data_IF_441559980637
#
_entry.id   IF_441559980637
#
_cell.length_a   1.000
_cell.length_b   1.000
_cell.length_c   1.000
_cell.angle_alpha   90.00
_cell.angle_beta   90.00
_cell.angle_gamma   90.00
#
_symmetry.space_group_name_H-M   'P 1'
#
loop_
_entity.id
_entity.type
_entity.pdbx_description
1 polymer ?
#
# COMPACT_ATOMS: atom_id res chain seq x y z
N UNK A 1 11.72 20.57 -10.64
CA UNK A 1 10.74 20.81 -9.28
C UNK A 1 11.53 20.65 -8.02
N UNK A 2 11.73 21.53 -7.61
CA UNK A 2 12.70 21.57 -5.98
C UNK A 2 11.98 22.03 -5.48
N UNK A 3 11.34 20.82 -4.51
CA UNK A 3 10.31 20.26 -3.62
C UNK A 3 10.77 20.80 -2.21
N UNK A 4 9.84 21.49 -1.71
CA UNK A 4 9.80 21.81 0.08
C UNK A 4 10.82 21.28 0.97
N UNK A 5 11.43 22.40 1.36
CA UNK A 5 12.63 22.86 2.36
C UNK A 5 12.82 22.60 3.60
N UNK A 6 11.21 22.21 4.57
CA UNK A 6 11.23 22.28 5.59
C UNK A 6 10.47 21.34 6.43
N UNK A 7 9.50 20.21 5.78
CA UNK A 7 8.18 19.33 5.91
C UNK A 7 9.13 17.98 5.57
N UNK A 8 8.10 17.15 5.83
CA UNK A 8 8.57 15.45 5.79
C UNK A 8 8.52 14.71 4.80
N UNK A 9 9.84 14.07 4.02
CA UNK A 9 9.51 13.56 2.89
C UNK A 9 8.76 12.72 2.49
N UNK A 10 8.00 12.93 1.32
CA UNK A 10 6.69 12.15 1.16
C UNK A 10 6.98 10.81 0.40
N UNK A 11 6.97 9.96 0.94
CA UNK A 11 6.91 8.58 -0.38
C UNK A 11 5.17 8.34 -0.78
N UNK A 12 5.52 8.13 -1.90
CA UNK A 12 4.10 8.01 -2.83
C UNK A 12 3.99 7.02 -3.41
N UNK A 13 2.73 6.12 -3.03
CA UNK A 13 2.12 5.02 -3.96
C UNK A 13 1.75 5.16 -5.08
N UNK A 14 2.10 5.76 -5.77
CA UNK A 14 1.70 6.52 -7.32
C UNK A 14 0.96 4.82 -8.36
N UNK A 15 0.68 4.17 -8.04
CA UNK A 15 0.11 2.30 -8.31
C UNK A 15 -1.03 2.40 -7.42
N UNK A 16 -0.99 3.01 -6.08
CA UNK A 16 -2.24 3.70 -5.46
C UNK A 16 -3.29 4.10 -6.20
N UNK A 17 -2.50 5.57 -5.80
CA UNK A 17 -3.32 6.93 -6.67
C UNK A 17 -3.68 6.84 -8.05
N UNK A 18 -2.55 6.36 -8.95
CA UNK A 18 -3.15 6.12 -10.23
C UNK A 18 -4.53 5.21 -10.71
N UNK A 19 -4.36 4.36 -9.46
CA UNK A 19 -5.86 3.35 -9.29
C UNK A 19 -7.12 3.64 -8.90
N UNK A 20 -6.79 4.97 -8.20
CA UNK A 20 -8.21 5.65 -7.52
C UNK A 20 -9.24 5.33 -8.14
N UNK A 21 -10.41 4.03 -8.46
CA UNK A 21 -11.82 4.44 -9.17
C UNK A 21 -12.68 5.92 -9.38
N UNK A 22 -12.45 6.29 -7.91
CA UNK A 22 -13.59 7.56 -7.88
C UNK A 22 -12.87 8.56 -8.47
N UNK A 23 -11.85 8.52 -8.82
CA UNK A 23 -11.47 9.63 -9.58
C UNK A 23 -10.86 9.40 -10.89
N UNK A 24 -11.29 8.01 -11.31
CA UNK A 24 -10.98 7.48 -12.95
C UNK A 24 -12.12 8.08 -13.85
N UNK A 25 -11.92 8.42 -14.79
CA UNK A 25 -12.75 8.45 -15.82
C UNK A 25 -13.31 7.05 -16.29
N UNK A 26 -14.47 6.85 -16.70
CA UNK A 26 -15.18 5.60 -17.57
C UNK A 26 -14.46 5.34 -18.42
N UNK A 27 -14.21 3.35 -18.06
CA UNK A 27 -13.34 2.88 -18.67
C UNK A 27 -11.76 3.23 -18.65
N UNK A 28 -11.29 3.90 -17.63
CA UNK A 28 -9.86 3.77 -17.40
C UNK A 28 -9.38 2.78 -16.21
N UNK A 29 -8.47 2.23 -16.37
CA UNK A 29 -7.81 1.32 -15.08
C UNK A 29 -6.87 2.29 -14.37
N UNK A 30 -6.20 2.95 -15.04
CA UNK A 30 -5.30 3.98 -14.40
C UNK A 30 -5.26 5.33 -15.09
N UNK A 31 -4.93 5.95 -14.19
CA UNK A 31 -4.36 7.21 -14.90
C UNK A 31 -3.56 8.36 -14.30
N UNK A 32 -2.90 8.80 -14.82
CA UNK A 32 -1.76 9.78 -14.42
C UNK A 32 -2.04 11.53 -13.87
N UNK A 33 -2.93 11.42 -14.82
CA UNK A 33 -3.80 12.71 -13.88
C UNK A 33 -4.36 12.73 -12.88
N UNK A 34 -4.43 11.86 -12.51
CA UNK A 34 -4.86 11.34 -10.95
C UNK A 34 -3.67 11.96 -9.94
N UNK A 35 -2.61 11.70 -10.38
CA UNK A 35 -1.51 11.71 -9.71
C UNK A 35 -0.65 12.92 -9.97
N UNK A 36 -1.35 13.91 -11.22
CA UNK A 36 -1.07 15.15 -11.01
C UNK A 36 -1.77 16.09 -10.23
N UNK A 37 -3.26 15.62 -10.20
CA UNK A 37 -4.53 16.33 -9.48
C UNK A 37 -3.89 16.40 -7.87
N UNK A 38 -3.04 15.17 -7.05
CA UNK A 38 -2.67 14.58 -6.03
C UNK A 38 -1.79 15.61 -5.57
N UNK A 39 -0.63 15.85 -6.71
CA UNK A 39 0.72 16.61 -6.58
C UNK A 39 -0.03 17.74 -6.24
N UNK A 40 -0.93 18.54 -7.26
CA UNK A 40 -1.52 19.74 -6.91
C UNK A 40 -2.02 20.20 -5.62
N UNK A 41 -3.14 18.98 -5.11
CA UNK A 41 -3.76 18.73 -3.76
C UNK A 41 -2.95 19.27 -2.85
N UNK A 42 -1.40 18.23 -3.23
CA UNK A 42 0.02 18.45 -1.69
C UNK A 42 0.19 19.83 -1.98
N UNK A 43 0.78 20.44 -3.21
CA UNK A 43 1.29 22.21 -3.35
C UNK A 43 -0.14 23.39 -2.50
N UNK A 44 -1.47 22.61 -2.49
CA UNK A 44 -2.17 23.42 -1.70
C UNK A 44 -2.31 23.34 0.00
N UNK A 45 -1.85 22.12 0.10
CA UNK A 45 -2.10 21.53 1.40
C UNK A 45 -1.81 22.46 2.46
N UNK A 46 -2.61 23.10 4.33
CA UNK A 46 -1.99 23.45 5.20
C UNK A 46 -0.80 22.89 5.58
N UNK A 47 -0.58 21.55 5.57
CA UNK A 47 0.71 20.67 5.84
C UNK A 47 2.08 21.03 5.08
N UNK A 48 2.40 21.09 5.61
CA UNK A 48 4.06 21.81 5.22
C UNK A 48 4.62 20.12 5.07
N UNK A 49 4.86 19.58 3.47
CA UNK A 49 5.60 18.93 3.32
C UNK A 49 7.00 18.65 2.82
N UNK A 50 7.61 17.70 2.20
CA UNK A 50 9.35 17.67 1.86
C UNK A 50 9.65 17.05 0.27
N UNK A 51 10.69 16.62 -0.04
CA UNK A 51 10.79 16.15 -0.86
C UNK A 51 9.53 14.81 -1.40
N UNK A 52 8.81 14.96 -2.65
CA UNK A 52 8.22 13.78 -3.12
C UNK A 52 9.08 12.57 -3.61
N UNK A 53 8.85 11.26 -3.38
CA UNK A 53 9.70 10.34 -3.72
C UNK A 53 8.54 9.08 -4.25
N UNK A 54 8.43 9.26 -5.59
CA UNK A 54 7.49 7.88 -6.42
C UNK A 54 7.90 6.45 -6.26
N UNK A 55 7.18 5.59 -5.52
CA UNK A 55 7.32 4.30 -6.14
C UNK A 55 5.83 3.56 -6.93
N UNK A 56 6.12 2.91 -7.94
CA UNK A 56 5.52 2.04 -8.27
C UNK A 56 6.05 0.47 -8.72
N UNK A 57 4.57 -0.10 -8.32
CA UNK A 57 4.81 -1.58 -8.80
C UNK A 57 4.78 -1.45 -10.41
N UNK A 58 5.05 -2.57 -10.75
CA UNK A 58 5.72 -2.98 -12.38
C UNK A 58 4.44 -2.76 -13.28
N UNK A 59 3.28 -3.56 -12.88
CA UNK A 59 1.64 -3.57 -13.46
C UNK A 59 1.16 -2.71 -13.45
N UNK A 60 2.03 -1.14 -13.03
CA UNK A 60 1.20 -0.03 -12.98
C UNK A 60 1.90 0.75 -14.48
N UNK A 61 2.81 0.06 -15.21
CA UNK A 61 2.75 0.58 -16.52
C UNK A 61 1.99 0.20 -17.57
N UNK A 62 1.74 -1.04 -17.68
CA UNK A 62 1.16 -1.74 -18.78
C UNK A 62 -0.42 -1.03 -19.14
N UNK A 63 -1.15 -0.92 -17.61
CA UNK A 63 -2.21 -0.58 -17.59
C UNK A 63 -2.27 1.39 -17.75
N UNK A 64 -1.68 2.05 -17.98
CA UNK A 64 -1.58 3.29 -17.83
C UNK A 64 -1.97 3.25 -19.90
N UNK A 65 -2.57 4.85 -19.60
CA UNK A 65 -2.77 5.42 -21.11
C UNK A 65 -1.50 5.95 -21.82
N UNK A 66 -1.26 6.33 -22.82
CA UNK A 66 -0.01 6.69 -23.64
C UNK A 66 0.73 7.78 -22.91
N UNK A 67 -0.48 9.06 -22.76
CA UNK A 67 -0.27 9.93 -21.83
C UNK A 67 1.03 9.78 -20.39
N UNK A 68 0.00 8.66 -19.61
CA UNK A 68 0.75 8.27 -18.34
C UNK A 68 1.96 7.48 -18.33
N UNK A 69 2.00 6.66 -19.70
CA UNK A 69 3.15 5.87 -19.89
C UNK A 69 4.58 6.75 -20.64
N UNK A 70 4.11 7.93 -20.70
CA UNK A 70 5.29 8.66 -21.42
C UNK A 70 6.06 9.62 -20.11
N UNK A 71 4.60 10.11 -19.09
CA UNK A 71 5.02 10.79 -17.82
C UNK A 71 6.34 9.88 -16.87
N UNK A 72 5.01 8.38 -16.61
CA UNK A 72 6.16 7.28 -15.96
C UNK A 72 7.95 6.99 -16.45
N UNK A 73 7.70 7.21 -17.79
CA UNK A 73 8.99 7.16 -18.60
C UNK A 73 9.91 8.50 -17.89
N UNK A 74 9.08 9.36 -18.30
CA UNK A 74 9.76 10.86 -18.08
C UNK A 74 10.51 11.00 -16.18
N UNK A 75 9.39 10.07 -15.83
CA UNK A 75 9.42 10.23 -13.98
C UNK A 75 10.93 9.45 -13.61
N UNK A 76 10.97 8.46 -14.39
CA UNK A 76 12.30 7.39 -14.31
C UNK A 76 13.39 7.57 -14.70
N UNK A 77 13.41 8.51 -15.97
CA UNK A 77 15.06 8.58 -16.53
C UNK A 77 14.89 10.38 -15.56
N UNK A 78 14.62 11.02 -14.89
CA UNK A 78 14.87 11.72 -14.01
C UNK A 78 15.22 11.02 -12.56
N UNK A 79 15.18 9.63 -12.44
CA UNK A 79 15.54 9.10 -10.88
C UNK A 79 14.06 9.67 -10.18
N UNK A 80 12.99 10.20 -10.15
CA UNK A 80 12.07 10.42 -9.36
C UNK A 80 11.30 9.46 -8.75
N UNK A 81 11.33 8.29 -9.71
CA UNK A 81 10.61 6.99 -9.73
C UNK A 81 11.06 5.61 -9.31
N UNK A 82 11.04 5.28 -8.31
CA UNK A 82 11.61 3.43 -8.51
C UNK A 82 10.22 2.62 -8.32
N UNK A 83 10.74 1.67 -9.50
CA UNK A 83 9.77 0.81 -9.99
C UNK A 83 9.96 -0.60 -9.22
N UNK A 84 9.03 -1.29 -8.68
CA UNK A 84 9.49 -2.63 -7.74
C UNK A 84 8.07 -3.31 -8.15
N UNK A 85 8.76 -4.84 -7.75
CA UNK A 85 7.51 -5.63 -8.00
C UNK A 85 6.38 -5.67 -6.88
N UNK A 86 7.18 -5.01 -5.55
CA UNK A 86 5.85 -4.89 -4.42
C UNK A 86 6.29 -3.46 -4.32
N UNK A 87 5.61 -2.04 -4.26
CA UNK A 87 5.57 -1.21 -4.12
C UNK A 87 5.10 -1.22 -2.59
N UNK A 88 4.01 -1.69 -1.74
CA UNK A 88 4.11 -1.73 -0.39
C UNK A 88 5.12 -2.01 0.56
N UNK A 89 5.93 -2.74 0.40
CA UNK A 89 7.25 -3.23 0.73
C UNK A 89 8.40 -2.29 0.43
N UNK A 90 8.59 -1.36 -0.29
CA UNK A 90 9.48 -0.79 -0.17
C UNK A 90 9.37 0.42 0.33
N UNK A 91 7.56 0.89 0.06
CA UNK A 91 7.72 2.22 0.59
C UNK A 91 7.53 1.97 2.64
N UNK A 92 7.16 0.43 2.93
CA UNK A 92 7.38 0.02 4.90
C UNK A 92 8.43 0.16 4.68
N UNK A 93 9.64 -0.06 3.79
CA UNK A 93 11.01 -0.24 4.27
C UNK A 93 11.73 1.13 4.77
N UNK A 94 10.90 1.81 3.72
CA UNK A 94 11.90 3.58 3.75
C UNK A 94 10.87 4.00 5.07
N UNK A 95 9.82 3.97 5.09
CA UNK A 95 9.56 4.47 6.39
C UNK A 95 9.82 4.25 7.47
N UNK A 96 10.47 3.12 8.00
CA UNK A 96 10.72 2.35 9.08
C UNK A 96 12.16 1.83 9.43
N UNK A 97 12.85 1.62 8.15
CA UNK A 97 14.06 1.67 7.77
C UNK A 97 15.35 2.37 8.89
N UNK A 98 15.98 2.44 10.02
CA UNK A 98 17.07 3.17 10.38
C UNK A 98 17.98 3.70 9.12
N UNK A 99 18.37 3.39 7.94
CA UNK A 99 18.81 3.58 7.61
C UNK A 99 18.34 4.11 6.27
N UNK A 100 17.02 4.94 5.98
CA UNK A 100 16.23 5.03 5.12
C UNK A 100 16.99 6.91 4.75
N UNK A 101 16.52 7.21 3.68
CA UNK A 101 17.65 8.09 2.91
C UNK A 101 16.67 9.46 3.26
N UNK A 102 15.58 9.04 3.36
CA UNK A 102 14.06 10.08 3.69
C UNK A 102 14.30 10.83 5.27
N UNK A 103 14.14 12.20 5.64
CA UNK A 103 13.82 12.55 6.28
C UNK A 103 12.74 12.77 6.53
N UNK A 104 12.75 12.25 7.94
CA UNK A 104 11.05 12.19 8.74
C UNK A 104 9.99 11.78 7.87
N UNK A 105 10.03 10.88 7.00
CA UNK A 105 8.93 10.17 6.07
C UNK A 105 7.81 10.16 6.43
N UNK A 106 7.05 10.12 5.29
CA UNK A 106 5.18 10.21 5.22
C UNK A 106 5.50 9.36 4.52
N UNK A 107 3.93 8.66 4.12
CA UNK A 107 3.48 7.63 2.97
C UNK A 107 2.05 8.01 2.85
N UNK A 108 1.88 8.34 1.32
CA UNK A 108 1.04 8.72 0.53
C UNK A 108 0.18 7.49 -0.08
N UNK A 109 -0.82 6.91 0.55
CA UNK A 109 -1.39 5.53 0.39
C UNK A 109 -2.86 5.68 0.50
N UNK A 110 -3.85 4.89 0.21
CA UNK A 110 -5.16 4.80 0.41
C UNK A 110 -4.87 3.41 1.18
N UNK A 111 -3.81 2.52 0.77
CA UNK A 111 -3.55 0.95 1.56
C UNK A 111 -3.77 1.01 2.97
N UNK A 112 -4.22 -0.11 3.69
CA UNK A 112 -3.99 0.12 4.91
C UNK A 112 -3.14 -0.66 5.63
N UNK A 113 -2.45 -0.87 4.18
CA UNK A 113 -0.53 -2.16 4.97
C UNK A 113 -1.53 -3.46 6.39
N UNK A 114 -2.40 -3.85 6.22
CA UNK A 114 -2.79 -4.94 6.95
C UNK A 114 -2.37 -6.20 7.46
N UNK A 115 -0.91 -6.53 6.16
CA UNK A 115 -0.04 -7.67 6.22
C UNK A 115 1.01 -7.06 6.52
N UNK A 116 1.63 -5.40 6.78
CA UNK A 116 3.13 -5.34 7.46
C UNK A 116 2.73 -5.32 8.81
N UNK A 117 1.74 -4.66 9.29
CA UNK A 117 0.96 -4.31 11.23
C UNK A 117 2.02 -5.41 12.22
N UNK A 118 2.48 -6.98 11.54
CA UNK A 118 2.75 -7.33 12.56
C UNK A 118 4.22 -7.02 12.32
N UNK A 119 4.92 -7.10 11.14
CA UNK A 119 6.20 -6.61 11.29
C UNK A 119 6.52 -5.10 11.64
N UNK A 120 5.66 -4.54 11.82
CA UNK A 120 5.83 -2.58 11.98
C UNK A 120 4.51 -2.52 12.79
N UNK A 121 4.34 -2.82 13.85
CA UNK A 121 3.08 -2.77 15.20
C UNK A 121 3.31 -0.90 15.12
N UNK A 122 4.06 -0.35 14.70
CA UNK A 122 3.68 1.11 14.65
C UNK A 122 2.78 1.99 13.40
N UNK A 123 2.38 1.23 13.01
CA UNK A 123 1.18 1.23 11.72
C UNK A 123 -0.11 1.27 12.33
N UNK A 124 -0.43 0.44 13.54
CA UNK A 124 -1.62 0.60 14.35
C UNK A 124 -1.94 1.46 14.46
N UNK A 125 -3.39 2.41 14.30
CA UNK A 125 -3.87 3.55 15.22
C UNK A 125 -2.63 4.90 15.06
N UNK A 126 -1.84 4.37 13.87
CA UNK A 126 -0.61 5.68 13.05
C UNK A 126 -1.78 6.75 12.91
N UNK A 127 -1.46 7.83 13.17
CA UNK A 127 -2.31 9.37 12.83
C UNK A 127 -0.85 10.65 12.36
N UNK A 128 0.46 9.97 11.78
CA UNK A 128 1.30 11.12 11.61
C UNK A 128 1.93 10.33 10.33
N UNK A 129 1.61 9.17 10.49
CA UNK A 129 2.73 8.42 9.69
C UNK A 129 2.40 8.35 7.96
N UNK A 130 0.70 8.51 8.07
CA UNK A 130 0.35 8.51 6.76
C UNK A 130 -0.50 9.45 6.37
N UNK A 131 -0.65 9.99 4.70
CA UNK A 131 -1.19 10.80 4.01
C UNK A 131 -2.42 9.90 3.39
N UNK A 132 -3.54 10.84 3.04
CA UNK A 132 -4.26 10.37 2.42
C UNK A 132 -4.76 11.86 1.45
N UNK A 133 -5.42 11.18 0.37
CA UNK A 133 -6.37 11.89 -0.31
C UNK A 133 -7.64 11.98 -0.41
N UNK A 134 -8.41 12.97 -0.27
CA UNK A 134 -10.11 13.36 -0.36
C UNK A 134 -10.52 13.84 -1.21
N UNK A 135 -11.86 13.78 -1.85
CA UNK A 135 -12.24 14.22 -3.20
C UNK A 135 -13.32 15.52 -2.12
N UNK A 136 -13.77 16.48 -2.73
CA UNK A 136 -14.69 17.28 -2.16
C UNK A 136 -15.69 17.25 -3.03
N UNK A 137 -16.72 17.87 -2.62
CA UNK A 137 -18.36 17.94 -3.44
C UNK A 137 -17.76 19.16 -4.49
N UNK A 138 -16.70 19.70 -4.76
CA UNK A 138 -16.55 20.14 -5.84
C UNK A 138 -15.57 19.69 -6.72
N UNK A 139 -15.26 18.24 -5.95
CA UNK A 139 -14.24 18.37 -7.30
C UNK A 139 -12.80 18.23 -6.68
N UNK A 140 -12.12 18.50 -6.06
CA UNK A 140 -10.90 19.34 -5.41
C UNK A 140 -10.35 18.46 -4.63
N UNK A 141 -9.08 17.72 -4.51
CA UNK A 141 -9.13 16.93 -3.83
C UNK A 141 -7.92 17.73 -2.87
N UNK A 142 -7.83 16.96 -1.73
CA UNK A 142 -7.11 17.75 -0.52
C UNK A 142 -6.53 16.67 0.20
N UNK A 143 -5.90 16.72 0.91
CA UNK A 143 -4.43 15.91 1.94
C UNK A 143 -4.84 15.86 3.32
N UNK A 144 -5.09 15.07 3.92
CA UNK A 144 -4.45 15.07 5.19
C UNK A 144 -4.20 13.92 5.65
N UNK A 145 -3.81 13.83 7.49
CA UNK A 145 -3.00 12.33 7.66
C UNK A 145 -4.42 11.44 8.05
N UNK A 146 -3.66 10.29 8.00
CA UNK A 146 -5.06 9.56 8.00
C UNK A 146 -5.04 8.67 9.49
N UNK A 147 -5.65 8.30 9.80
CA UNK A 147 -5.71 7.37 11.10
C UNK A 147 -6.17 5.77 10.57
N UNK A 148 -4.35 5.28 10.96
CA UNK A 148 -4.32 3.98 9.88
C UNK A 148 -5.43 2.89 11.14
N UNK A 149 -5.89 2.98 12.26
CA UNK A 149 -7.17 2.54 12.96
C UNK A 149 -6.23 1.06 13.01
N UNK A 150 -6.88 0.62 14.25
CA UNK A 150 -6.72 -0.04 15.19
C UNK A 150 -7.40 -2.03 14.36
N UNK A 151 -6.38 -2.41 13.66
CA UNK A 151 -6.68 -3.82 13.32
C UNK A 151 -7.13 -4.96 14.20
N UNK A 152 -7.94 -5.83 14.18
CA UNK A 152 -8.10 -7.36 14.77
C UNK A 152 -6.99 -8.06 14.26
N UNK A 153 -6.30 -9.25 15.05
CA UNK A 153 -5.32 -9.86 15.06
C UNK A 153 -6.03 -10.81 13.68
N UNK A 154 -7.07 -10.75 14.12
CA UNK A 154 -8.14 -11.58 12.67
C UNK A 154 -7.70 -11.31 11.47
N UNK A 155 -7.99 -10.03 11.33
CA UNK A 155 -7.65 -9.38 9.83
C UNK A 155 -6.46 -9.19 9.56
N UNK A 156 -5.38 -9.07 10.21
CA UNK A 156 -4.27 -9.01 9.90
C UNK A 156 -3.49 -10.46 9.50
N UNK A 157 -3.85 -11.66 10.37
CA UNK A 157 -3.48 -13.16 9.70
C UNK A 157 -4.17 -12.99 8.14
N UNK A 158 -5.42 -12.93 8.15
CA UNK A 158 -6.20 -13.30 7.20
C UNK A 158 -5.30 -12.68 6.14
N UNK A 159 -4.86 -11.00 6.10
CA UNK A 159 -4.25 -10.52 4.92
C UNK A 159 -3.04 -10.78 4.56
N UNK A 160 -2.28 -11.44 5.89
CA UNK A 160 -1.10 -12.43 5.25
C UNK A 160 -0.82 -13.37 4.42
N UNK A 161 -2.37 -14.21 5.10
CA UNK A 161 -2.49 -15.03 4.11
C UNK A 161 -3.02 -15.36 2.75
N UNK A 162 -3.76 -14.33 2.40
CA UNK A 162 -4.10 -13.85 1.02
C UNK A 162 -2.99 -13.17 0.42
N UNK A 163 -1.84 -12.57 0.76
CA UNK A 163 -0.83 -12.14 0.32
C UNK A 163 0.11 -13.67 0.08
N UNK A 164 -0.27 -14.35 0.66
CA UNK A 164 0.97 -15.46 0.80
C UNK A 164 0.33 -16.61 -0.66
N UNK A 165 -1.00 -16.64 -0.71
CA UNK A 165 -1.89 -17.20 -1.76
C UNK A 165 -1.41 -16.63 -2.96
N UNK A 166 -1.84 -15.52 -3.28
CA UNK A 166 -1.33 -14.59 -4.47
C UNK A 166 0.06 -14.87 -4.79
N UNK A 167 1.01 -14.82 -3.61
CA UNK A 167 2.19 -15.16 -4.35
C UNK A 167 2.56 -16.75 -4.40
N UNK A 168 1.63 -17.46 -4.26
CA UNK A 168 1.88 -19.38 -5.20
C UNK A 168 0.87 -19.21 -5.73
N UNK A 169 0.36 -18.24 -6.60
CA UNK A 169 -0.67 -18.74 -7.90
C UNK A 169 -1.92 -19.24 -7.54
N UNK A 170 -2.44 -19.37 -6.26
CA UNK A 170 -3.50 -20.35 -5.74
C UNK A 170 -4.72 -19.42 -5.74
N UNK A 171 -5.30 -19.59 -6.74
CA UNK A 171 -6.49 -18.39 -7.11
C UNK A 171 -8.47 -19.41 -7.51
N UNK A 172 -8.04 -20.07 -7.40
CA UNK A 172 -9.46 -20.98 -6.94
C UNK A 172 -10.00 -20.87 -6.11
N UNK A 173 -11.12 -19.68 -6.54
CA UNK A 173 -12.38 -19.61 -5.35
C UNK A 173 -12.35 -19.82 -4.47
N UNK A 174 -12.73 -21.96 -4.38
CA UNK A 174 -13.26 -22.42 -3.37
C UNK A 174 -12.36 -22.96 -2.64
N UNK A 175 -10.83 -22.89 -2.72
CA UNK A 175 -10.03 -23.27 -2.04
C UNK A 175 -9.13 -22.40 -1.00
N UNK A 176 -9.35 -20.91 -2.05
CA UNK A 176 -9.28 -19.50 -0.99
C UNK A 176 -10.03 -19.36 0.07
N UNK A 177 -11.63 -19.44 -0.23
CA UNK A 177 -12.47 -19.10 0.69
C UNK A 177 -12.45 -20.38 1.97
N UNK A 178 -12.23 -21.75 1.40
CA UNK A 178 -12.34 -22.78 2.86
C UNK A 178 -10.85 -22.52 3.55
N UNK A 179 -9.95 -22.37 2.68
CA UNK A 179 -8.45 -21.57 3.76
C UNK A 179 -8.61 -20.37 4.56
N UNK A 180 -9.46 -19.39 3.80
CA UNK A 180 -9.53 -17.79 4.75
C UNK A 180 -10.87 -18.27 5.82
N UNK A 181 -11.44 -19.21 5.73
CA UNK A 181 -12.54 -19.89 6.47
C UNK A 181 -11.27 -20.33 7.81
N UNK A 182 -10.68 -20.86 7.96
CA UNK A 182 -9.81 -21.67 9.10
C UNK A 182 -8.76 -20.81 9.29
N UNK A 183 -9.06 -19.94 10.04
CA UNK A 183 -8.04 -18.63 10.59
C UNK A 183 -7.25 -19.26 11.99
N UNK A 184 -6.12 -18.34 12.22
CA UNK A 184 -5.22 -18.42 13.11
C UNK A 184 -4.52 -19.94 13.61
N UNK A 185 -3.02 -19.40 13.28
CA UNK A 185 -1.47 -20.07 13.49
C UNK A 185 -1.14 -19.13 14.54
N UNK A 186 -0.54 -18.91 16.26
CA UNK A 186 0.79 -18.91 16.54
C UNK A 186 1.02 -20.87 16.35
N UNK A 187 2.86 -19.95 16.44
CA UNK A 187 3.43 -21.63 16.21
C UNK A 187 4.23 -21.89 17.70
N UNK A 188 3.57 -21.27 18.59
CA UNK A 188 4.11 -21.23 19.77
C UNK A 188 3.43 -21.49 21.15
N UNK A 189 2.96 -22.42 21.61
CA UNK A 189 2.25 -23.12 22.14
C UNK A 189 2.12 -21.91 23.52
N UNK A 190 3.07 -21.36 24.46
CA UNK A 190 3.06 -20.27 24.98
C UNK A 190 2.27 -19.08 24.22
N UNK A 191 1.99 -19.03 23.23
CA UNK A 191 0.97 -17.73 22.59
C UNK A 191 -0.04 -17.65 23.24
N UNK A 192 -0.52 -16.83 23.59
CA UNK A 192 -1.45 -16.37 24.13
C UNK A 192 -2.88 -16.05 23.17
N UNK A 193 -2.23 -16.25 21.78
CA UNK A 193 -3.55 -16.41 20.96
C UNK A 193 -4.00 -17.62 20.87
N UNK A 194 -2.92 -18.29 21.02
CA UNK A 194 -3.01 -20.14 20.72
C UNK A 194 -3.75 -20.50 22.21
N UNK A 195 -3.70 -20.20 23.43
CA UNK A 195 -4.28 -20.61 24.40
C UNK A 195 -5.58 -20.46 24.76
N UNK A 196 -5.96 -19.15 24.03
CA UNK A 196 -7.55 -18.92 23.78
C UNK A 196 -8.44 -19.73 22.88
N UNK A 197 -7.88 -20.35 22.43
CA UNK A 197 -8.54 -20.98 20.52
C UNK A 197 -7.93 -22.26 20.55
N UNK A 198 -8.16 -23.52 20.42
CA UNK A 198 -7.36 -24.93 20.36
C UNK A 198 -7.59 -25.57 19.57
N UNK A 199 -8.69 -25.84 18.43
CA UNK A 199 -9.23 -26.78 17.67
C UNK A 199 -8.59 -26.18 15.99
N UNK A 200 -7.19 -26.66 15.49
CA UNK A 200 -7.25 -26.26 14.11
C UNK A 200 -5.81 -27.37 13.91
N UNK A 201 -5.51 -27.29 12.04
CA UNK A 201 -4.64 -28.30 11.48
C UNK A 201 -3.47 -27.40 10.94
N UNK A 202 -2.04 -28.12 10.67
CA UNK A 202 -1.26 -27.99 11.12
C UNK A 202 -0.61 -27.52 10.00
N UNK A 203 -0.97 -27.43 8.15
CA UNK A 203 -0.31 -26.71 7.00
C UNK A 203 -1.69 -26.67 5.94
N UNK A 204 -1.51 -25.79 5.10
CA UNK A 204 -2.12 -25.67 3.80
C UNK A 204 -2.12 -26.99 3.10
N UNK A 205 -3.55 -27.46 3.01
CA UNK A 205 -3.21 -28.53 2.13
C UNK A 205 -2.37 -28.45 0.51
N UNK A 206 -1.58 -29.23 0.43
CA UNK A 206 -0.44 -29.55 -0.90
C UNK A 206 -1.96 -29.92 -1.80
N UNK A 207 -2.32 -29.22 -2.73
CA UNK A 207 -2.41 -29.54 -3.45
C UNK A 207 -2.18 -29.77 -4.66
N UNK A 208 -2.25 -31.35 -4.99
CA UNK A 208 -0.96 -31.56 -6.22
C UNK A 208 -1.29 -30.64 -7.29
N UNK A 209 0.01 -30.27 -8.00
CA UNK A 209 -0.19 -29.55 -9.54
C UNK A 209 -0.82 -30.32 -9.74
N UNK A 210 -2.04 -29.53 -10.69
CA UNK A 210 -3.05 -30.01 -11.72
C UNK A 210 -2.49 -29.87 -12.45
N UNK A 211 -2.42 -30.73 -14.10
CA UNK A 211 -1.46 -30.94 -14.91
C UNK A 211 -2.33 -30.52 -15.78
#
# INVERSE_FOLDING_TARGET
>A
MTLFNEGPDVLVDISNVCRDRALLEHGERASWKVFEHVVKAMHRAPIQLGRIHAVADRSLYPILGNYGREQLKTFRKKGLLEETALADERLIGYLFDDNSPFDRAVVLSRDMFDDFRRSHPQIQESKELFLEWRGDTVGLLSIHFRNMQLRTHRRISRKIEEGEMKARKLFRDTIRERALESDFRCDNSDCVVAQLWADRLRELPVYERSR
#
